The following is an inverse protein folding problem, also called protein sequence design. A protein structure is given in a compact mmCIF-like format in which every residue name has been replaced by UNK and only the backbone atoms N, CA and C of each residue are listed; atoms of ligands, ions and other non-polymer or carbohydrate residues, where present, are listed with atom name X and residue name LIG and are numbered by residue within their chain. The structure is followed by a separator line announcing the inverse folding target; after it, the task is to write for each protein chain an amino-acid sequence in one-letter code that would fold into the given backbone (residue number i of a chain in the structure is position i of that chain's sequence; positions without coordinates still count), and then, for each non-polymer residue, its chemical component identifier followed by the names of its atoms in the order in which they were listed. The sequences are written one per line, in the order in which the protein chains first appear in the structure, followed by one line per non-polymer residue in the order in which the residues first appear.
data_IF_940860182754
#
_entry.id   IF_940860182754
#
_cell.length_a   1.000
_cell.length_b   1.000
_cell.length_c   1.000
_cell.angle_alpha   90.00
_cell.angle_beta   90.00
_cell.angle_gamma   90.00
#
_symmetry.space_group_name_H-M   'P 1'
#
loop_
_entity.id
_entity.type
_entity.pdbx_description
1 polymer ?
#
# COMPACT_ATOMS: atom_id res chain seq x y z
N UNK A 1 -9.27 -22.70 1.62
CA UNK A 1 -8.97 -21.27 1.75
C UNK A 1 -6.91 -20.85 1.92
N UNK A 2 -6.51 -20.22 1.00
CA UNK A 2 -4.85 -20.05 1.36
C UNK A 2 -4.60 -18.92 1.77
N UNK A 3 -4.40 -19.17 3.05
CA UNK A 3 -3.63 -18.17 4.12
C UNK A 3 -2.93 -17.41 3.32
N UNK A 4 -2.64 -16.08 3.71
CA UNK A 4 -1.35 -15.31 3.67
C UNK A 4 -0.61 -15.83 4.54
N UNK A 5 0.61 -16.91 3.90
CA UNK A 5 1.88 -17.10 4.45
C UNK A 5 2.80 -16.27 4.35
N UNK A 6 3.44 -15.90 5.52
CA UNK A 6 4.38 -15.47 6.15
C UNK A 6 5.74 -16.00 5.06
N UNK A 7 5.97 -15.24 3.93
CA UNK A 7 7.28 -15.37 3.42
C UNK A 7 8.17 -14.43 3.61
N UNK A 8 9.49 -15.02 4.40
CA UNK A 8 10.17 -14.34 5.19
C UNK A 8 11.35 -14.80 3.51
N UNK A 9 10.99 -13.54 2.91
CA UNK A 9 12.05 -13.10 2.12
C UNK A 9 13.02 -12.18 2.55
N UNK A 10 14.71 -12.80 2.11
CA UNK A 10 15.75 -12.10 2.90
C UNK A 10 15.24 -10.65 1.75
N UNK A 11 14.50 -9.14 2.23
CA UNK A 11 14.02 -7.83 2.04
C UNK A 11 15.31 -7.56 2.46
N UNK A 12 16.14 -6.69 1.63
CA UNK A 12 17.14 -5.53 1.97
C UNK A 12 16.60 -4.55 2.69
N UNK A 13 16.20 -4.21 3.63
CA UNK A 13 15.70 -3.57 5.08
C UNK A 13 16.37 -2.37 4.44
N UNK A 14 16.27 -1.48 3.38
CA UNK A 14 17.50 0.18 3.67
C UNK A 14 16.76 0.79 4.95
N UNK A 15 17.62 0.88 5.28
CA UNK A 15 17.59 2.01 6.79
C UNK A 15 18.20 3.06 6.62
N UNK A 16 17.56 4.24 6.31
CA UNK A 16 18.34 5.29 5.75
C UNK A 16 18.87 6.38 7.07
N UNK A 17 20.10 6.27 8.19
CA UNK A 17 19.95 7.24 9.02
C UNK A 17 19.71 9.01 8.79
N UNK A 18 18.47 9.54 8.95
CA UNK A 18 18.87 10.95 9.37
C UNK A 18 19.80 11.42 9.91
N UNK A 19 20.78 12.62 9.73
CA UNK A 19 21.77 13.58 10.32
C UNK A 19 21.44 13.16 11.80
N UNK A 20 19.96 13.65 12.38
CA UNK A 20 19.18 13.95 13.47
C UNK A 20 18.96 12.32 14.19
N UNK A 21 19.86 11.41 13.76
CA UNK A 21 19.83 10.35 14.18
C UNK A 21 18.32 9.19 14.24
N UNK A 22 17.19 9.83 13.81
CA UNK A 22 15.71 9.38 13.50
C UNK A 22 15.93 8.31 12.66
N UNK A 23 16.01 7.01 12.72
CA UNK A 23 15.39 5.69 11.54
C UNK A 23 14.23 5.92 11.40
N UNK A 24 14.06 5.87 10.08
CA UNK A 24 12.67 5.67 9.20
C UNK A 24 13.15 4.44 8.48
N UNK A 25 11.78 4.16 8.72
CA UNK A 25 11.58 2.58 7.86
C UNK A 25 10.30 3.08 6.48
N UNK A 26 10.84 2.51 5.39
CA UNK A 26 9.85 2.58 4.39
C UNK A 26 9.85 1.50 3.35
N UNK A 27 8.46 1.17 3.02
CA UNK A 27 8.29 0.25 2.00
C UNK A 27 7.74 0.72 0.41
N UNK A 28 8.54 0.26 0.26
CA UNK A 28 8.04 0.33 -1.53
C UNK A 28 8.12 -0.57 -2.19
N UNK A 29 7.13 -0.58 -3.54
CA UNK A 29 7.16 -1.43 -4.28
C UNK A 29 5.69 -1.15 -5.16
N UNK A 30 5.25 -2.26 -6.00
CA UNK A 30 3.53 -2.14 -6.63
C UNK A 30 2.93 -2.49 -5.51
N UNK A 31 1.83 -1.70 -5.26
CA UNK A 31 0.70 -1.94 -4.72
C UNK A 31 -0.63 -2.07 -5.44
N UNK A 32 -0.28 -1.85 -6.66
CA UNK A 32 -1.79 -2.22 -7.58
C UNK A 32 -1.29 -2.73 -8.54
N UNK A 33 -2.29 -3.43 -9.48
CA UNK A 33 -1.55 -3.94 -10.33
C UNK A 33 -3.41 -4.16 -11.68
N UNK A 34 -3.37 -2.78 -12.58
CA UNK A 34 -4.08 -2.97 -14.00
C UNK A 34 -4.20 -4.22 -14.54
N UNK A 35 -5.57 -4.16 -15.24
CA UNK A 35 -5.41 -5.10 -16.44
C UNK A 35 -4.60 -6.72 -16.22
N UNK A 36 -4.91 -7.15 -15.08
CA UNK A 36 -4.38 -8.76 -14.60
C UNK A 36 -4.87 -8.86 -13.71
N UNK A 37 -5.31 -10.28 -14.15
CA UNK A 37 -5.92 -11.43 -13.03
C UNK A 37 -5.51 -11.31 -11.54
N UNK A 38 -5.81 -11.14 -10.85
CA UNK A 38 -4.76 -11.15 -9.38
C UNK A 38 -5.62 -12.63 -8.65
N UNK A 39 -4.62 -12.94 -8.10
CA UNK A 39 -4.54 -13.88 -7.11
C UNK A 39 -6.62 -14.76 -6.67
N UNK A 40 -6.94 -13.10 -6.72
CA UNK A 40 -8.87 -14.19 -6.16
C UNK A 40 -9.73 -14.00 -7.54
N UNK A 41 -9.11 -14.06 -8.21
CA UNK A 41 -9.58 -14.49 -9.71
C UNK A 41 -10.11 -12.72 -10.18
N UNK A 42 -9.94 -11.92 -9.39
CA UNK A 42 -10.64 -10.51 -10.21
C UNK A 42 -9.42 -9.39 -11.21
N UNK A 43 -9.98 -8.84 -12.16
CA UNK A 43 -9.20 -7.86 -13.34
C UNK A 43 -9.55 -6.91 -12.64
N UNK A 44 -8.88 -5.90 -12.77
CA UNK A 44 -9.29 -4.22 -12.11
C UNK A 44 -8.51 -3.44 -13.41
N UNK A 45 -9.55 -2.85 -14.31
CA UNK A 45 -9.47 -2.25 -15.32
C UNK A 45 -8.49 -1.24 -14.89
N UNK A 46 -7.56 -0.68 -16.00
CA UNK A 46 -6.58 0.21 -15.49
C UNK A 46 -6.92 1.63 -15.38
N UNK A 47 -7.86 1.91 -16.05
CA UNK A 47 -8.89 3.29 -16.63
C UNK A 47 -9.55 3.65 -14.53
N UNK A 48 -10.41 2.49 -14.60
CA UNK A 48 -11.10 2.42 -13.24
C UNK A 48 -9.96 2.74 -11.83
N UNK A 49 -8.97 2.07 -12.10
CA UNK A 49 -7.71 2.50 -10.86
C UNK A 49 -7.25 3.87 -10.96
N UNK A 50 -6.82 3.77 -12.34
CA UNK A 50 -6.37 5.71 -12.01
C UNK A 50 -7.17 7.02 -11.42
N UNK A 51 -8.57 6.50 -11.72
CA UNK A 51 -9.32 7.32 -11.24
C UNK A 51 -9.67 7.15 -9.59
N UNK A 52 -9.99 5.62 -9.64
CA UNK A 52 -9.77 5.41 -7.29
C UNK A 52 -8.70 6.07 -7.28
N UNK A 53 -7.66 5.64 -7.78
CA UNK A 53 -6.08 6.09 -6.94
C UNK A 53 -6.17 7.71 -7.06
N UNK A 54 -6.61 8.46 -8.01
CA UNK A 54 -6.45 9.25 -8.03
C UNK A 54 -7.36 10.28 -7.09
N UNK A 55 -8.27 9.59 -6.94
CA UNK A 55 -9.44 10.10 -5.99
C UNK A 55 -8.82 9.93 -4.19
N UNK A 56 -7.97 8.69 -4.15
CA UNK A 56 -7.45 8.18 -2.94
C UNK A 56 -6.19 9.34 -2.47
N UNK A 57 -5.24 9.91 -3.55
CA UNK A 57 -4.29 10.65 -3.48
C UNK A 57 -4.83 11.91 -3.16
N UNK A 58 -6.01 12.01 -3.75
CA UNK A 58 -6.38 13.58 -2.96
C UNK A 58 -7.36 13.18 -1.50
N UNK A 59 -7.78 12.75 -1.46
CA UNK A 59 -8.40 12.70 -0.36
C UNK A 59 -7.70 12.13 1.13
N UNK A 60 -7.08 11.01 0.90
CA UNK A 60 -6.28 10.61 2.02
C UNK A 60 -4.50 10.75 2.38
N UNK A 61 -4.03 11.06 0.60
CA UNK A 61 -2.41 10.97 0.97
C UNK A 61 -2.31 12.16 1.11
N UNK A 62 -2.81 13.49 0.47
CA UNK A 62 -2.59 14.80 0.74
C UNK A 62 -2.91 15.30 2.15
N UNK A 63 -4.06 14.75 2.52
CA UNK A 63 -4.35 15.42 4.34
C UNK A 63 -3.40 14.31 5.28
N UNK A 64 -2.52 13.35 4.82
CA UNK A 64 -1.75 12.74 5.46
C UNK A 64 -2.50 11.53 6.48
N UNK A 65 -3.83 11.38 6.14
CA UNK A 65 -5.01 10.25 6.37
C UNK A 65 -4.81 9.08 5.47
N UNK A 66 -4.27 8.26 4.84
CA UNK A 66 -3.90 7.29 4.57
C UNK A 66 -3.10 6.47 5.28
N UNK A 67 -3.98 6.23 6.30
CA UNK A 67 -3.47 4.72 7.49
C UNK A 67 -3.77 3.37 7.25
N UNK A 68 -2.99 2.63 6.91
CA UNK A 68 -3.04 1.06 7.42
C UNK A 68 -3.22 0.41 8.43
N UNK A 69 -3.64 -0.46 8.22
CA UNK A 69 -3.60 -1.85 9.53
C UNK A 69 -2.72 -2.91 8.82
N UNK A 70 -1.84 -3.71 9.93
CA UNK A 70 -1.35 -5.13 9.58
C UNK A 70 -1.64 -5.82 9.74
N UNK A 71 -3.42 -6.08 9.47
CA UNK A 71 -4.05 -6.97 9.59
C UNK A 71 -5.33 -6.52 8.04
N UNK A 72 -5.89 -7.60 7.47
CA UNK A 72 -6.62 -7.13 6.52
C UNK A 72 -8.00 -7.47 7.04
N UNK A 73 -9.10 -6.77 7.89
CA UNK A 73 -10.61 -7.10 8.40
C UNK A 73 -10.97 -7.18 7.23
N UNK A 74 -12.27 -8.01 7.41
CA UNK A 74 -13.29 -7.84 6.68
C UNK A 74 -14.30 -6.77 6.49
N UNK A 75 -14.00 -5.77 7.27
CA UNK A 75 -14.48 -4.44 7.75
C UNK A 75 -14.07 -3.35 7.06
N UNK A 76 -14.63 -2.48 5.99
CA UNK A 76 -13.62 -1.65 5.14
C UNK A 76 -13.26 -0.02 6.37
N UNK A 77 -13.71 -0.27 7.47
CA UNK A 77 -13.06 0.82 9.22
C UNK A 77 -11.98 0.14 9.55
N UNK A 78 -11.07 1.22 9.52
CA UNK A 78 -10.05 1.58 10.22
C UNK A 78 -9.58 1.54 11.67
N UNK A 79 -9.27 0.64 12.16
CA UNK A 79 -8.94 0.88 13.58
C UNK A 79 -8.06 1.92 14.03
N UNK A 80 -7.74 2.40 14.87
CA UNK A 80 -6.57 3.91 14.68
C UNK A 80 -5.89 3.25 15.97
N UNK A 81 -6.16 2.48 16.64
CA UNK A 81 -5.14 1.43 17.40
C UNK A 81 -4.08 0.45 16.64
N UNK A 82 -4.54 0.05 15.63
CA UNK A 82 -4.46 -1.04 15.30
C UNK A 82 -3.16 -0.83 13.91
N UNK A 83 -2.77 0.64 13.64
CA UNK A 83 -2.69 1.44 12.58
C UNK A 83 -0.90 0.80 12.76
N UNK A 84 -0.58 0.37 11.53
CA UNK A 84 1.21 0.21 11.56
C UNK A 84 2.31 0.97 10.24
N UNK A 85 1.29 0.96 9.03
CA UNK A 85 1.69 2.22 8.36
C UNK A 85 0.80 3.26 7.69
N UNK A 86 1.37 4.25 7.47
CA UNK A 86 0.89 5.39 6.15
C UNK A 86 1.69 5.45 4.82
N UNK A 87 0.49 5.71 3.65
CA UNK A 87 1.10 5.38 2.97
C UNK A 87 1.11 7.14 2.28
N UNK A 88 2.57 6.94 1.56
CA UNK A 88 3.03 8.86 1.30
C UNK A 88 3.04 8.68 -0.08
N UNK A 89 3.23 8.19 -0.81
CA UNK A 89 2.99 8.19 -2.72
C UNK A 89 2.19 6.43 -3.01
N UNK A 90 1.78 6.97 -4.20
CA UNK A 90 1.02 6.15 -4.73
C UNK A 90 1.04 6.89 -6.06
N UNK A 91 2.22 6.34 -7.06
CA UNK A 91 1.86 6.84 -8.42
C UNK A 91 1.87 5.47 -9.31
N UNK A 92 1.77 6.31 -10.56
CA UNK A 92 1.55 5.15 -12.11
C UNK A 92 2.96 4.82 -12.50
N UNK A 93 3.35 3.20 -12.48
CA UNK A 93 3.88 3.36 -13.88
C UNK A 93 3.51 1.85 -14.49
N UNK A 94 3.39 2.49 -15.31
CA UNK A 94 2.63 1.69 -16.75
C UNK A 94 1.45 1.16 -16.22
N UNK A 95 1.44 -0.17 -16.21
CA UNK A 95 -0.12 -0.74 -15.54
C UNK A 95 -0.02 -0.96 -13.73
N UNK A 96 0.80 -0.25 -13.39
CA UNK A 96 0.86 -0.44 -11.82
C UNK A 96 1.00 0.31 -11.25
N UNK A 97 0.34 0.88 -9.36
CA UNK A 97 0.81 1.85 -8.83
C UNK A 97 1.40 1.21 -7.35
#
# INVERSE_FOLDING_TARGET
MKLIRETIENVKCLSETTENGKKRLYIEGTFLVGDKVNRNNRMYKMDTLRREVGRYNEEYIKTNRALGELGHPDTPSLNLERVSHKILSLAEDGNTF
#
